data_IF_961272327612
#
_entry.id   IF_961272327612
#
_cell.length_a   1.000
_cell.length_b   1.000
_cell.length_c   1.000
_cell.angle_alpha   90.00
_cell.angle_beta   90.00
_cell.angle_gamma   90.00
#
_symmetry.space_group_name_H-M   'P 1'
#
loop_
_entity.id
_entity.type
_entity.pdbx_description
1 polymer ?
#
# COMPACT_ATOMS: atom_id res chain seq x y z
N UNK A 1 17.53 -48.06 -37.27
CA UNK A 1 16.97 -47.40 -35.92
C UNK A 1 15.73 -47.97 -34.75
N UNK A 2 15.66 -49.23 -34.40
CA UNK A 2 14.17 -49.87 -34.22
C UNK A 2 14.11 -49.09 -32.50
N UNK A 3 13.43 -48.52 -31.65
CA UNK A 3 13.18 -48.71 -30.48
C UNK A 3 12.48 -49.92 -29.92
N UNK A 4 12.99 -50.45 -28.59
CA UNK A 4 12.24 -51.46 -28.29
C UNK A 4 11.13 -50.88 -27.06
N UNK A 5 9.63 -51.27 -27.41
CA UNK A 5 8.63 -50.87 -26.65
C UNK A 5 8.86 -51.78 -25.52
N UNK A 6 8.87 -51.09 -23.87
CA UNK A 6 8.94 -52.31 -22.74
C UNK A 6 7.61 -52.42 -22.69
N UNK A 7 6.76 -53.22 -22.28
CA UNK A 7 5.50 -53.58 -21.96
C UNK A 7 5.62 -54.32 -20.67
N UNK A 8 5.71 -53.50 -19.44
CA UNK A 8 5.95 -53.42 -17.74
C UNK A 8 4.74 -52.63 -17.38
N UNK A 9 3.49 -53.22 -17.58
CA UNK A 9 2.20 -52.69 -16.87
C UNK A 9 2.04 -53.40 -15.91
N UNK A 10 2.45 -53.16 -14.55
CA UNK A 10 2.56 -53.37 -13.05
C UNK A 10 1.23 -54.30 -13.03
N UNK A 11 1.44 -55.22 -12.53
CA UNK A 11 0.71 -55.55 -11.61
C UNK A 11 0.09 -55.00 -10.29
N UNK A 12 -0.80 -54.24 -9.97
CA UNK A 12 -1.34 -53.34 -9.54
C UNK A 12 -2.32 -53.88 -8.08
N UNK A 13 -1.78 -54.80 -7.37
CA UNK A 13 -2.19 -55.31 -6.36
C UNK A 13 -4.10 -54.73 -5.88
N UNK A 14 -4.77 -55.41 -6.09
CA UNK A 14 -5.78 -55.05 -6.01
C UNK A 14 -6.35 -55.80 -4.53
N UNK A 15 -5.72 -54.70 -3.70
CA UNK A 15 -6.33 -54.16 -1.85
C UNK A 15 -7.89 -54.25 -1.97
N UNK A 16 -8.31 -55.22 -1.72
CA UNK A 16 -9.44 -55.82 -1.27
C UNK A 16 -10.27 -53.97 -0.97
N UNK A 17 -11.33 -53.76 -2.01
CA UNK A 17 -12.16 -52.61 -1.65
C UNK A 17 -13.25 -52.96 -1.00
N UNK A 18 -13.60 -54.61 -0.62
CA UNK A 18 -14.57 -54.83 0.12
C UNK A 18 -15.18 -55.07 1.52
N UNK A 19 -13.99 -54.43 2.17
CA UNK A 19 -14.57 -54.03 3.44
C UNK A 19 -14.27 -52.57 3.50
N UNK A 20 -14.64 -51.90 3.21
CA UNK A 20 -15.08 -50.39 2.67
C UNK A 20 -16.57 -49.83 2.80
N UNK A 21 -17.50 -51.27 1.94
CA UNK A 21 -18.92 -51.23 1.54
C UNK A 21 -19.88 -51.03 3.30
N UNK A 22 -19.65 -51.83 3.85
CA UNK A 22 -20.02 -52.12 5.46
C UNK A 22 -19.58 -50.97 6.07
N UNK A 23 -18.69 -50.15 5.84
CA UNK A 23 -18.09 -49.58 6.70
C UNK A 23 -19.59 -48.12 7.45
N UNK A 24 -19.53 -48.21 8.84
CA UNK A 24 -20.38 -47.21 9.02
C UNK A 24 -20.39 -46.39 8.67
N UNK A 25 -20.50 -45.13 8.30
CA UNK A 25 -19.99 -43.67 8.44
C UNK A 25 -20.42 -42.76 10.04
N UNK A 26 -19.41 -42.92 10.78
CA UNK A 26 -19.34 -42.47 11.70
C UNK A 26 -19.54 -40.79 11.87
N UNK A 27 -20.71 -39.85 11.92
CA UNK A 27 -20.37 -38.58 11.69
C UNK A 27 -20.21 -38.16 13.25
N UNK A 28 -18.58 -37.79 13.24
CA UNK A 28 -18.20 -36.97 14.45
C UNK A 28 -18.70 -35.88 14.70
N UNK A 29 -19.37 -35.42 15.63
CA UNK A 29 -20.07 -34.05 15.66
C UNK A 29 -18.73 -33.53 16.12
N UNK A 30 -18.06 -31.82 15.18
CA UNK A 30 -17.08 -31.21 15.35
C UNK A 30 -17.09 -30.94 16.84
N UNK A 31 -16.50 -31.24 17.97
CA UNK A 31 -15.94 -30.60 19.26
C UNK A 31 -16.14 -28.62 19.19
N UNK A 32 -16.66 -27.93 19.88
CA UNK A 32 -16.89 -26.72 20.00
C UNK A 32 -15.61 -26.10 20.42
N UNK A 33 -14.65 -25.28 19.34
CA UNK A 33 -13.47 -24.98 19.71
C UNK A 33 -13.59 -24.00 20.67
N UNK A 34 -13.26 -23.84 21.66
CA UNK A 34 -13.25 -23.34 23.18
C UNK A 34 -11.86 -22.34 22.47
N UNK A 35 -12.61 -20.80 22.16
CA UNK A 35 -11.38 -20.13 22.21
C UNK A 35 -11.14 -19.35 23.53
N UNK A 36 -9.55 -20.16 23.48
CA UNK A 36 -8.78 -19.38 24.54
C UNK A 36 -9.16 -18.36 24.65
N UNK A 37 -8.90 -17.60 25.74
CA UNK A 37 -8.67 -15.82 25.58
C UNK A 37 -7.38 -15.62 25.25
N UNK A 38 -6.51 -15.81 24.48
CA UNK A 38 -5.22 -15.29 23.78
C UNK A 38 -4.68 -13.54 24.73
N UNK A 39 -4.32 -13.71 25.98
CA UNK A 39 -3.91 -12.81 26.26
C UNK A 39 -3.36 -11.67 25.89
N UNK A 40 -3.65 -10.40 25.55
CA UNK A 40 -2.79 -9.71 24.27
C UNK A 40 -1.31 -9.29 24.99
N UNK A 41 -0.65 -9.26 23.94
CA UNK A 41 0.95 -9.08 24.67
C UNK A 41 1.55 -8.01 24.83
N UNK A 42 1.08 -7.24 25.78
CA UNK A 42 1.35 -5.69 26.15
C UNK A 42 2.73 -4.93 25.17
N UNK A 43 3.93 -5.89 25.14
CA UNK A 43 5.24 -5.42 24.31
C UNK A 43 5.41 -5.10 22.78
N UNK A 44 4.10 -5.83 22.39
CA UNK A 44 3.22 -5.80 20.84
C UNK A 44 3.12 -4.03 20.77
N UNK A 45 2.56 -3.76 21.54
CA UNK A 45 2.14 -1.97 21.57
C UNK A 45 3.46 -1.03 21.55
N UNK A 46 3.56 -0.49 20.16
CA UNK A 46 4.49 0.42 20.07
C UNK A 46 4.75 1.53 20.99
N UNK A 47 3.35 2.28 20.93
CA UNK A 47 3.16 3.59 21.71
C UNK A 47 3.15 3.42 23.60
N UNK A 48 4.38 4.36 23.44
CA UNK A 48 5.08 3.93 25.29
C UNK A 48 3.62 4.41 25.84
N UNK A 49 2.64 6.01 25.69
CA UNK A 49 1.85 6.13 26.36
C UNK A 49 0.36 5.35 26.47
N UNK A 50 0.42 4.35 25.41
CA UNK A 50 -0.86 3.74 25.12
C UNK A 50 -0.41 2.58 25.79
N UNK A 51 1.02 1.87 26.02
CA UNK A 51 1.37 1.24 26.73
C UNK A 51 1.42 0.62 28.21
N UNK A 52 1.67 2.14 29.03
CA UNK A 52 1.23 2.21 30.19
C UNK A 52 -0.39 2.53 30.87
N UNK A 53 -1.13 2.67 29.91
CA UNK A 53 -2.64 3.17 30.15
C UNK A 53 -2.86 1.40 30.32
N UNK A 54 -2.43 0.45 29.40
CA UNK A 54 -3.43 -0.69 28.94
C UNK A 54 -3.35 -1.95 29.89
N UNK A 55 -4.39 -2.33 30.27
CA UNK A 55 -5.19 -3.49 31.52
C UNK A 55 -4.46 -4.86 30.83
N UNK A 56 -4.05 -5.60 31.20
CA UNK A 56 -3.43 -6.85 31.08
C UNK A 56 -5.26 -7.99 31.00
N UNK A 57 -5.76 -7.22 32.14
CA UNK A 57 -7.30 -7.83 32.41
C UNK A 57 -8.38 -8.11 31.77
N UNK A 58 -7.99 -6.63 31.00
CA UNK A 58 -9.34 -6.15 30.27
C UNK A 58 -9.27 -6.97 28.63
N UNK A 59 -10.40 -6.79 28.28
CA UNK A 59 -9.97 -7.15 26.53
C UNK A 59 -9.39 -5.96 25.80
N UNK A 60 -8.70 -6.22 24.63
CA UNK A 60 -8.60 -4.91 23.74
C UNK A 60 -9.51 -4.21 23.60
N UNK A 61 -10.59 -4.42 22.96
CA UNK A 61 -12.16 -4.15 23.16
C UNK A 61 -12.23 -2.61 24.47
N UNK A 62 -11.89 -3.24 25.53
CA UNK A 62 -12.35 -2.46 26.70
C UNK A 62 -11.17 -1.28 26.83
N UNK A 63 -10.38 -2.07 26.76
CA UNK A 63 -9.32 -0.86 27.07
C UNK A 63 -8.90 0.06 25.64
N UNK A 64 -9.25 -0.23 24.41
CA UNK A 64 -9.76 0.71 23.06
C UNK A 64 -10.82 1.92 23.77
N UNK A 65 -12.02 1.30 24.07
CA UNK A 65 -12.93 2.45 24.79
C UNK A 65 -12.49 3.09 25.84
N UNK A 66 -11.80 2.53 26.92
CA UNK A 66 -11.25 3.32 28.13
C UNK A 66 -10.28 4.54 28.02
N UNK A 67 -9.76 3.83 26.43
CA UNK A 67 -8.90 4.90 26.32
C UNK A 67 -9.07 6.32 25.09
N UNK A 68 -9.23 7.88 26.01
CA UNK A 68 -9.36 8.78 24.76
C UNK A 68 -8.55 9.29 24.40
N UNK A 69 -8.17 8.96 22.80
CA UNK A 69 -6.65 9.92 22.06
C UNK A 69 -6.80 10.87 22.19
N UNK A 70 -7.68 11.33 22.09
CA UNK A 70 -7.95 13.17 22.10
C UNK A 70 -7.30 13.55 23.58
N UNK A 71 -7.16 13.37 24.46
CA UNK A 71 -6.40 13.49 25.76
C UNK A 71 -4.95 12.87 25.89
N UNK A 72 -4.45 11.93 25.24
CA UNK A 72 -3.33 11.32 25.31
C UNK A 72 -2.64 11.88 24.36
N UNK A 73 -2.89 12.46 23.17
CA UNK A 73 -1.77 12.99 22.37
C UNK A 73 -1.90 14.27 22.06
N UNK A 74 -2.85 15.22 22.87
CA UNK A 74 -3.44 17.00 22.70
C UNK A 74 -2.06 17.52 22.24
N UNK A 75 -0.77 17.21 22.85
CA UNK A 75 0.26 17.27 23.08
C UNK A 75 0.73 17.84 21.56
N UNK A 76 0.63 16.49 20.71
CA UNK A 76 1.45 16.27 19.40
C UNK A 76 0.52 16.67 18.27
N UNK A 77 -1.04 16.55 18.34
CA UNK A 77 -1.67 16.88 17.46
C UNK A 77 -2.05 17.97 16.60
N UNK A 78 -1.60 18.80 15.32
CA UNK A 78 -1.87 19.69 15.08
C UNK A 78 -3.31 20.17 14.70
N UNK A 79 -2.93 21.43 15.58
CA UNK A 79 -4.93 22.31 16.01
C UNK A 79 -5.53 22.69 14.55
N UNK A 80 -4.81 22.82 13.22
CA UNK A 80 -5.27 22.62 12.03
C UNK A 80 -5.20 21.46 11.13
N UNK A 81 -6.21 20.09 10.95
CA UNK A 81 -6.36 19.31 10.05
C UNK A 81 -6.83 19.57 9.22
N UNK A 82 -6.19 19.31 8.20
CA UNK A 82 -6.51 19.74 6.16
C UNK A 82 -7.80 18.56 6.10
N UNK A 83 -8.84 19.13 5.76
CA UNK A 83 -10.30 18.25 5.69
C UNK A 83 -9.91 17.29 4.66
N UNK A 84 -8.84 17.90 3.45
CA UNK A 84 -8.29 17.20 2.19
C UNK A 84 -7.45 16.72 2.55
N UNK A 85 -7.12 15.56 1.98
CA UNK A 85 -5.45 15.21 1.94
C UNK A 85 -4.56 15.62 0.82
N UNK A 86 -4.01 16.96 0.70
CA UNK A 86 -3.37 17.56 -0.36
C UNK A 86 -2.22 16.47 -0.40
N UNK A 87 -2.29 15.71 -1.90
CA UNK A 87 -1.20 14.94 -2.12
C UNK A 87 -0.56 15.74 -3.11
N UNK A 88 0.75 16.39 -3.35
CA UNK A 88 1.10 17.68 -4.25
C UNK A 88 1.31 16.77 -5.41
N UNK A 89 1.18 17.19 -6.49
CA UNK A 89 1.12 17.18 -7.99
C UNK A 89 3.00 17.47 -8.48
N UNK A 90 3.78 16.39 -8.74
CA UNK A 90 4.65 16.51 -8.76
C UNK A 90 5.17 15.49 -10.31
N UNK A 91 5.93 16.42 -10.84
CA UNK A 91 6.37 15.75 -12.14
C UNK A 91 7.58 15.13 -12.27
N UNK A 92 7.18 14.20 -12.71
CA UNK A 92 8.81 13.15 -13.48
C UNK A 92 9.55 13.76 -14.03
N UNK A 93 10.96 13.06 -14.14
CA UNK A 93 12.02 13.71 -14.94
C UNK A 93 11.92 13.33 -16.29
N UNK A 94 11.09 12.22 -16.99
CA UNK A 94 10.42 11.52 -17.91
C UNK A 94 9.42 12.49 -18.25
N UNK A 95 8.95 13.53 -17.72
CA UNK A 95 7.67 14.02 -17.99
C UNK A 95 8.69 15.28 -17.98
N UNK A 96 9.51 16.06 -17.76
CA UNK A 96 9.93 17.22 -17.55
C UNK A 96 10.11 17.90 -19.25
N UNK A 97 10.54 16.99 -19.66
CA UNK A 97 11.01 17.18 -21.42
C UNK A 97 9.67 17.38 -22.32
N UNK A 98 8.42 16.51 -22.05
CA UNK A 98 7.46 16.83 -22.72
C UNK A 98 6.76 18.32 -22.30
N UNK A 99 6.64 18.62 -21.03
CA UNK A 99 5.89 20.05 -19.96
C UNK A 99 7.19 21.04 -21.00
N UNK A 100 8.67 21.10 -20.96
CA UNK A 100 9.26 22.42 -21.31
C UNK A 100 9.11 22.39 -23.21
N UNK A 101 8.92 21.08 -23.96
CA UNK A 101 8.26 21.04 -25.34
C UNK A 101 7.14 21.75 -25.57
N UNK A 102 5.81 21.25 -24.63
CA UNK A 102 4.82 21.83 -24.53
C UNK A 102 4.45 23.60 -24.39
N UNK A 103 4.89 24.03 -22.79
CA UNK A 103 5.15 25.38 -23.01
C UNK A 103 5.97 26.49 -23.88
N UNK A 104 7.20 25.81 -24.37
CA UNK A 104 7.86 26.09 -25.51
C UNK A 104 6.42 26.87 -26.83
N UNK A 105 5.77 25.62 -27.16
CA UNK A 105 5.20 25.95 -28.21
C UNK A 105 3.75 26.30 -28.43
N UNK A 106 3.12 26.05 -27.09
CA UNK A 106 1.43 26.26 -26.83
C UNK A 106 1.65 27.56 -25.99
N UNK A 107 2.49 28.02 -25.01
CA UNK A 107 2.12 29.13 -23.83
C UNK A 107 1.87 28.52 -22.63
N UNK A 108 0.65 28.69 -22.24
CA UNK A 108 -0.39 28.68 -21.40
C UNK A 108 -1.87 27.86 -21.94
N UNK A 109 -1.85 28.05 -23.25
CA UNK A 109 -3.21 27.48 -24.05
C UNK A 109 -3.25 25.71 -23.43
N UNK A 110 -3.98 25.80 -22.55
CA UNK A 110 -4.51 23.57 -22.47
C UNK A 110 -4.61 23.17 -22.78
N UNK A 111 -5.70 24.08 -23.35
CA UNK A 111 -6.31 22.77 -24.88
C UNK A 111 -5.89 22.59 -25.92
N UNK A 112 -4.75 23.27 -26.55
CA UNK A 112 -4.26 23.33 -27.20
C UNK A 112 -3.30 22.48 -27.15
N UNK A 113 -2.41 22.75 -26.07
CA UNK A 113 -1.56 21.27 -25.56
C UNK A 113 -2.35 19.93 -25.66
N UNK A 114 -3.56 19.37 -25.18
CA UNK A 114 -4.46 19.01 -25.28
C UNK A 114 -4.00 17.61 -26.48
N UNK A 115 -4.88 18.54 -27.05
CA UNK A 115 -4.64 18.13 -28.26
C UNK A 115 -3.65 17.97 -29.65
N UNK A 116 -2.46 18.50 -28.99
CA UNK A 116 -0.86 18.19 -29.62
C UNK A 116 -0.91 16.65 -29.37
N UNK A 117 -1.31 15.85 -30.40
CA UNK A 117 -0.86 14.32 -29.80
C UNK A 117 0.59 14.18 -30.02
N UNK A 118 1.22 14.92 -30.64
CA UNK A 118 2.69 14.47 -31.26
C UNK A 118 3.68 14.83 -30.11
N UNK A 119 3.82 15.91 -28.99
CA UNK A 119 4.14 16.14 -28.29
C UNK A 119 3.86 15.88 -26.70
N UNK A 120 2.88 15.42 -26.73
CA UNK A 120 1.62 15.08 -25.32
C UNK A 120 1.39 13.40 -26.03
N UNK A 121 2.62 12.80 -25.87
CA UNK A 121 2.92 11.48 -25.99
C UNK A 121 2.13 10.27 -24.89
N UNK A 122 1.59 11.08 -24.01
CA UNK A 122 1.04 10.39 -22.62
C UNK A 122 -0.39 10.82 -23.09
N UNK A 123 -0.71 11.47 -23.65
CA UNK A 123 -2.62 11.58 -24.33
C UNK A 123 -2.77 12.15 -22.81
N UNK A 124 -2.24 13.60 -21.75
CA UNK A 124 -2.96 14.20 -20.91
C UNK A 124 -3.97 14.79 -21.19
N UNK A 125 -4.80 15.04 -20.91
CA UNK A 125 -6.35 15.72 -20.53
C UNK A 125 -5.75 17.24 -20.61
N UNK A 126 -6.35 18.11 -20.57
CA UNK A 126 -6.31 19.55 -20.20
C UNK A 126 -6.13 19.85 -19.01
N UNK A 127 -6.77 19.27 -18.36
CA UNK A 127 -6.75 19.57 -16.72
C UNK A 127 -5.24 19.30 -15.92
N UNK A 128 -4.86 17.97 -16.48
CA UNK A 128 -3.75 17.49 -16.12
C UNK A 128 -2.37 18.18 -16.83
N UNK A 129 -2.45 18.49 -18.13
CA UNK A 129 -1.41 19.34 -18.37
C UNK A 129 -1.22 20.62 -17.63
N UNK A 130 -2.43 21.44 -16.97
CA UNK A 130 -2.42 22.21 -15.98
C UNK A 130 -2.12 22.08 -14.69
N UNK A 131 -2.12 21.03 -14.25
CA UNK A 131 -1.52 20.75 -13.08
C UNK A 131 0.05 20.05 -13.11
N UNK A 132 0.15 19.81 -14.08
CA UNK A 132 1.74 19.66 -14.18
C UNK A 132 2.66 20.51 -14.90
N UNK A 133 1.97 21.48 -15.74
CA UNK A 133 2.57 22.46 -16.28
C UNK A 133 3.38 23.74 -15.18
N UNK A 134 1.42 24.06 -13.67
CA UNK A 134 1.97 24.08 -12.86
C UNK A 134 2.93 23.96 -11.71
N UNK A 135 3.02 22.44 -11.73
CA UNK A 135 3.86 22.14 -10.80
C UNK A 135 5.50 22.16 -11.50
N UNK A 136 5.48 22.06 -12.42
CA UNK A 136 7.19 22.00 -13.47
C UNK A 136 7.61 23.68 -13.30
N UNK A 137 6.44 24.36 -13.17
CA UNK A 137 7.14 26.00 -13.13
C UNK A 137 7.38 26.38 -11.56
N UNK A 138 6.74 25.54 -10.89
CA UNK A 138 6.87 25.88 -9.12
C UNK A 138 8.23 24.68 -8.83
N UNK A 139 8.91 24.49 -9.99
CA UNK A 139 10.11 23.20 -9.47
C UNK A 139 9.98 22.08 -8.94
N UNK A 140 8.77 21.71 -8.74
CA UNK A 140 8.59 20.69 -7.87
C UNK A 140 8.41 19.64 -9.19
N UNK A 141 10.01 18.90 -9.48
CA UNK A 141 10.67 17.85 -10.16
C UNK A 141 10.85 16.73 -9.37
N UNK A 142 10.09 15.06 -9.62
CA UNK A 142 10.69 14.39 -8.90
C UNK A 142 12.09 13.94 -9.41
N UNK A 143 12.77 13.87 -8.80
CA UNK A 143 13.85 13.14 -9.03
C UNK A 143 13.97 11.18 -8.70
N UNK A 144 14.46 11.17 -9.69
CA UNK A 144 14.44 9.41 -9.69
C UNK A 144 15.67 8.75 -8.31
N UNK A 145 16.73 9.45 -7.99
CA UNK A 145 18.06 9.81 -7.34
C UNK A 145 17.14 10.38 -5.97
N UNK A 146 16.65 11.02 -5.23
CA UNK A 146 15.55 10.98 -4.36
C UNK A 146 14.80 10.02 -3.90
N UNK A 147 14.06 9.01 -5.01
CA UNK A 147 13.52 8.44 -4.13
C UNK A 147 13.93 7.02 -3.63
N UNK A 148 15.12 6.75 -4.10
CA UNK A 148 15.64 5.77 -3.56
C UNK A 148 16.20 5.68 -2.38
N UNK A 149 16.27 6.89 -1.79
CA UNK A 149 17.06 7.58 -0.69
C UNK A 149 16.05 7.80 0.56
N UNK A 150 15.10 8.04 0.24
CA UNK A 150 14.00 8.53 1.07
C UNK A 150 12.77 7.19 1.42
N UNK A 151 13.04 5.85 0.68
CA UNK A 151 12.01 4.75 0.87
C UNK A 151 10.53 5.28 0.83
N UNK A 152 10.17 6.49 0.76
CA UNK A 152 9.17 7.01 1.68
C UNK A 152 8.26 8.60 1.11
N UNK A 153 9.20 8.50 -0.32
CA UNK A 153 8.95 9.69 -1.12
C UNK A 153 8.85 11.54 -0.62
N UNK A 154 9.77 11.47 0.72
CA UNK A 154 9.66 12.48 0.95
C UNK A 154 10.70 12.89 0.07
N UNK A 155 10.37 14.43 -0.36
CA UNK A 155 11.41 14.86 -0.97
C UNK A 155 12.23 16.57 0.19
N UNK A 156 13.57 16.00 0.37
CA UNK A 156 14.13 16.68 1.37
C UNK A 156 14.82 18.22 0.71
N UNK A 157 14.19 18.58 -0.31
CA UNK A 157 14.94 19.76 -0.87
C UNK A 157 13.68 20.83 -0.48
N UNK A 158 12.42 20.65 0.55
CA UNK A 158 12.06 21.86 0.86
C UNK A 158 11.93 21.69 2.35
N UNK A 159 13.20 20.87 2.99
CA UNK A 159 13.03 21.29 4.05
C UNK A 159 14.86 21.40 4.92
N UNK A 160 14.83 22.54 4.97
CA UNK A 160 16.44 23.10 6.03
C UNK A 160 16.41 22.04 6.74
N UNK A 161 16.97 20.92 6.68
CA UNK A 161 17.35 20.07 8.20
C UNK A 161 18.95 20.66 8.61
N UNK A 162 19.21 21.19 7.95
CA UNK A 162 20.63 21.54 8.51
C UNK A 162 20.12 23.42 8.98
N UNK A 163 19.65 23.84 10.44
CA UNK A 163 19.26 24.97 10.70
C UNK A 163 20.84 25.71 10.33
N UNK A 164 20.03 26.89 10.09
CA UNK A 164 20.62 28.29 10.08
C UNK A 164 20.34 29.05 11.64
#
# INVERSE_FOLDING_TARGET
FFLPTCPCLHSAMARSLRKRRNAKVVSVKPKEKKIQKKHFNVRQIQDPELRKRFDIKKTLQENLEATDLKEMYYDRLPKKIPKKGAHPVKVNEDEAPICKKLIAKHGDDYQKMHWDIKLNVQQWTAKQCEKKVKAFNAGKLRSAKAEILSGHGIDFRDRNIFGH
#
